data_IF_806653133884
#
_entry.id   IF_806653133884
#
_cell.length_a   1.000
_cell.length_b   1.000
_cell.length_c   1.000
_cell.angle_alpha   90.00
_cell.angle_beta   90.00
_cell.angle_gamma   90.00
#
_symmetry.space_group_name_H-M   'P 1'
#
loop_
_entity.id
_entity.type
_entity.pdbx_description
1 polymer ?
#
# COMPACT_ATOMS: atom_id res chain seq x y z
N UNK A 1 3.72 55.13 -0.67
CA UNK A 1 4.72 54.06 -0.57
C UNK A 1 5.22 53.07 0.23
N UNK A 2 4.06 53.65 1.32
CA UNK A 2 4.38 52.29 2.79
C UNK A 2 3.29 51.46 2.34
N UNK A 3 2.19 51.54 1.48
CA UNK A 3 1.37 50.30 0.87
C UNK A 3 2.32 49.51 -0.21
N UNK A 4 2.81 50.13 -0.73
CA UNK A 4 3.74 49.65 -2.16
C UNK A 4 5.03 48.75 -0.97
N UNK A 5 5.41 49.32 -0.04
CA UNK A 5 6.37 48.15 0.53
C UNK A 5 5.67 46.99 1.06
N UNK A 6 4.62 47.78 1.61
CA UNK A 6 4.08 46.10 2.12
C UNK A 6 3.48 44.87 1.01
N UNK A 7 3.30 45.38 0.04
CA UNK A 7 2.60 44.72 -1.15
C UNK A 7 4.07 43.47 -1.50
N UNK A 8 4.92 44.52 -1.61
CA UNK A 8 6.79 44.08 -2.31
C UNK A 8 7.05 42.69 -1.00
N UNK A 9 7.08 42.89 0.48
CA UNK A 9 7.02 42.47 0.93
C UNK A 9 6.17 41.47 1.25
N UNK A 10 5.16 41.41 1.15
CA UNK A 10 4.55 39.96 0.95
C UNK A 10 4.71 39.28 0.06
N UNK A 11 4.58 39.57 -1.02
CA UNK A 11 5.00 38.86 -2.02
C UNK A 11 6.14 38.35 -2.04
N UNK A 12 7.24 38.56 -1.60
CA UNK A 12 8.92 38.00 -1.33
C UNK A 12 8.92 37.01 -0.10
N UNK A 13 7.88 36.88 0.81
CA UNK A 13 7.93 36.48 2.02
C UNK A 13 6.91 35.28 1.38
N UNK A 14 6.59 34.78 0.17
CA UNK A 14 5.89 33.56 -0.13
C UNK A 14 6.98 32.58 0.09
N UNK A 15 7.10 31.27 0.61
CA UNK A 15 8.08 30.32 0.41
C UNK A 15 7.40 29.07 -0.67
N UNK A 16 8.46 28.85 -1.52
CA UNK A 16 7.89 27.94 -2.56
C UNK A 16 7.75 26.10 -1.30
N UNK A 17 6.89 26.06 -1.42
CA UNK A 17 7.10 24.68 -0.33
C UNK A 17 6.29 24.08 -1.10
N UNK A 18 7.04 22.41 -1.78
CA UNK A 18 6.72 21.34 -2.20
C UNK A 18 6.41 20.25 -1.77
N UNK A 19 5.51 19.83 -1.88
CA UNK A 19 4.62 18.39 -1.58
C UNK A 19 5.74 17.51 -2.09
N UNK A 20 6.22 16.21 -1.54
CA UNK A 20 6.87 14.96 -2.12
C UNK A 20 5.28 13.91 -3.03
N UNK A 21 3.88 14.87 -2.39
CA UNK A 21 2.53 13.78 -2.23
C UNK A 21 2.54 13.23 -3.86
N UNK A 22 2.28 11.97 -3.78
CA UNK A 22 1.87 11.38 -4.81
C UNK A 22 1.38 9.62 -4.84
N UNK A 23 0.26 9.54 -5.41
CA UNK A 23 0.11 7.82 -5.83
C UNK A 23 0.21 8.01 -7.18
N UNK A 24 1.09 7.15 -7.70
CA UNK A 24 1.72 6.94 -8.79
C UNK A 24 1.22 5.61 -9.69
N UNK A 25 0.94 5.97 -10.98
CA UNK A 25 0.49 5.34 -12.19
C UNK A 25 2.06 4.23 -12.29
N UNK A 26 2.11 2.81 -11.67
CA UNK A 26 3.33 1.89 -12.22
C UNK A 26 3.50 2.07 -13.45
N UNK A 27 2.80 2.33 -14.54
CA UNK A 27 3.24 2.43 -15.90
C UNK A 27 3.87 3.70 -16.29
N UNK A 28 3.93 4.84 -14.79
CA UNK A 28 4.58 6.22 -15.22
C UNK A 28 5.72 6.08 -14.19
N UNK A 29 6.38 4.82 -13.99
CA UNK A 29 7.16 4.57 -12.96
C UNK A 29 8.44 5.47 -13.05
N UNK A 30 9.29 5.45 -14.39
CA UNK A 30 10.40 5.98 -14.65
C UNK A 30 10.54 7.68 -14.88
N UNK A 31 9.29 8.06 -14.41
CA UNK A 31 9.87 9.45 -13.95
C UNK A 31 9.79 9.68 -12.70
N UNK A 32 9.32 8.43 -11.58
CA UNK A 32 9.79 8.81 -10.05
C UNK A 32 10.94 8.39 -9.51
N UNK A 33 11.42 7.35 -10.36
CA UNK A 33 12.55 6.11 -9.74
C UNK A 33 13.80 6.86 -9.30
N UNK A 34 14.06 8.07 -10.16
CA UNK A 34 15.32 9.15 -9.53
C UNK A 34 15.16 9.52 -8.70
N UNK A 35 14.12 10.15 -8.15
CA UNK A 35 13.50 10.71 -6.90
C UNK A 35 13.55 9.29 -5.58
N UNK A 36 12.86 8.27 -6.14
CA UNK A 36 12.88 7.08 -5.19
C UNK A 36 14.54 6.77 -4.57
N UNK A 37 15.69 6.58 -6.07
CA UNK A 37 16.67 6.06 -5.62
C UNK A 37 17.57 7.57 -4.69
N UNK A 38 16.93 8.75 -5.31
CA UNK A 38 17.75 9.73 -4.24
C UNK A 38 17.03 9.45 -3.10
N UNK A 39 16.47 9.30 -2.69
CA UNK A 39 15.66 8.89 -0.95
C UNK A 39 16.14 7.25 -0.43
N UNK A 40 17.26 6.88 -1.33
CA UNK A 40 17.63 5.49 -0.86
C UNK A 40 17.21 4.22 -1.41
N UNK A 41 16.37 4.11 -2.27
CA UNK A 41 15.94 2.63 -2.57
C UNK A 41 16.73 2.35 -3.78
N UNK A 42 16.58 0.87 -3.80
CA UNK A 42 17.99 0.18 -4.28
C UNK A 42 17.85 -0.25 -5.74
N UNK A 43 15.95 0.07 -5.70
CA UNK A 43 15.14 -1.17 -6.64
C UNK A 43 15.47 -0.18 -7.84
N UNK A 44 15.30 -0.94 -9.24
CA UNK A 44 14.75 -0.41 -10.91
C UNK A 44 13.50 -0.30 -10.90
N UNK A 45 13.18 0.69 -11.61
CA UNK A 45 11.85 0.42 -11.85
C UNK A 45 11.45 -0.54 -12.21
N UNK A 46 11.84 -1.37 -12.86
CA UNK A 46 11.29 -2.71 -13.95
C UNK A 46 11.45 -4.03 -12.56
N UNK A 47 12.58 -3.93 -11.30
CA UNK A 47 12.00 -4.95 -10.43
C UNK A 47 10.45 -4.23 -9.33
N UNK A 48 9.89 -2.96 -9.47
CA UNK A 48 9.25 -2.67 -9.30
C UNK A 48 7.98 -3.17 -9.94
N UNK A 49 7.90 -2.70 -10.82
CA UNK A 49 6.67 -2.67 -12.40
C UNK A 49 7.20 -3.47 -14.01
N UNK A 50 7.01 -4.74 -14.02
CA UNK A 50 6.99 -4.67 -15.57
C UNK A 50 6.15 -5.69 -16.11
N UNK A 51 5.64 -5.43 -17.40
CA UNK A 51 4.90 -6.19 -18.06
C UNK A 51 5.34 -7.49 -18.61
N UNK A 52 6.67 -7.60 -19.41
CA UNK A 52 7.40 -8.59 -19.49
C UNK A 52 8.25 -9.57 -18.81
N UNK A 53 8.11 -9.35 -17.61
CA UNK A 53 9.21 -10.33 -16.61
C UNK A 53 8.45 -9.90 -15.27
N UNK A 54 8.70 -11.20 -14.30
CA UNK A 54 8.08 -11.01 -12.85
C UNK A 54 8.80 -9.80 -11.99
N UNK A 55 8.04 -8.95 -11.12
CA UNK A 55 8.24 -7.71 -10.69
C UNK A 55 7.90 -7.85 -9.06
N UNK A 56 8.11 -7.23 -8.80
CA UNK A 56 7.40 -6.59 -7.07
C UNK A 56 5.74 -6.68 -6.99
N UNK A 57 5.56 -6.07 -8.05
CA UNK A 57 4.17 -6.01 -8.34
C UNK A 57 3.21 -7.32 -8.42
N UNK A 58 3.66 -8.16 -8.63
CA UNK A 58 3.22 -9.59 -8.62
C UNK A 58 2.99 -10.36 -7.62
N UNK A 59 3.08 -9.92 -6.65
CA UNK A 59 3.67 -9.85 -5.26
C UNK A 59 1.97 -9.37 -4.06
N UNK A 60 1.74 -8.36 -4.96
CA UNK A 60 0.78 -7.23 -4.67
C UNK A 60 -0.67 -7.94 -4.96
N UNK A 61 -1.60 -7.95 -3.64
CA UNK A 61 -2.78 -8.27 -4.22
C UNK A 61 -4.11 -7.27 -3.56
N UNK A 62 -5.01 -6.89 -4.68
CA UNK A 62 -6.50 -6.36 -4.08
C UNK A 62 -7.33 -7.25 -3.61
N UNK A 63 -7.85 -7.50 -1.63
CA UNK A 63 -8.51 -7.90 -1.55
C UNK A 63 -9.94 -7.70 -1.78
N UNK A 64 -10.72 -8.63 -2.03
CA UNK A 64 -12.02 -8.42 -2.91
C UNK A 64 -12.94 -9.59 -2.22
N UNK A 65 -14.05 -9.39 -2.89
CA UNK A 65 -15.35 -10.51 -2.51
C UNK A 65 -15.50 -11.10 -3.47
N UNK A 66 -15.76 -12.58 -3.20
CA UNK A 66 -16.18 -13.27 -4.28
C UNK A 66 -17.07 -13.16 -5.19
N UNK A 67 -18.35 -11.72 -4.96
CA UNK A 67 -19.34 -11.34 -6.03
C UNK A 67 -18.89 -9.72 -6.59
N UNK A 68 -17.51 -9.32 -6.23
CA UNK A 68 -17.39 -7.98 -6.91
C UNK A 68 -15.88 -8.28 -6.72
N UNK A 69 -15.39 -8.55 -8.42
CA UNK A 69 -13.92 -8.95 -8.16
C UNK A 69 -12.91 -8.04 -8.17
N UNK A 70 -13.82 -6.65 -9.45
CA UNK A 70 -13.23 -5.28 -9.37
C UNK A 70 -13.17 -4.44 -8.32
N UNK A 71 -14.03 -4.25 -7.37
CA UNK A 71 -13.89 -3.88 -5.88
C UNK A 71 -13.41 -4.35 -5.13
N UNK A 72 -11.93 -3.52 -4.60
CA UNK A 72 -10.95 -3.97 -3.46
C UNK A 72 -11.17 -3.55 -2.47
N UNK A 73 -11.30 -4.05 -1.46
CA UNK A 73 -11.78 -3.17 0.13
C UNK A 73 -10.45 -3.11 0.77
N UNK A 74 -9.37 -3.53 0.50
CA UNK A 74 -7.55 -3.69 1.33
C UNK A 74 -6.90 -4.11 0.21
N UNK A 75 -5.39 -4.24 0.75
CA UNK A 75 -4.80 -4.38 0.23
C UNK A 75 -3.77 -5.57 0.80
N UNK A 76 -2.88 -6.30 0.21
CA UNK A 76 -2.93 -7.74 0.90
C UNK A 76 -0.80 -8.01 0.09
N UNK A 77 -0.40 -8.85 0.41
CA UNK A 77 1.25 -9.49 -0.32
C UNK A 77 1.08 -10.94 -0.11
N UNK A 78 1.69 -11.50 -0.96
CA UNK A 78 2.17 -12.75 -0.96
C UNK A 78 3.56 -12.71 -0.61
N UNK A 79 3.72 -13.59 0.40
CA UNK A 79 5.19 -13.77 1.33
C UNK A 79 5.71 -15.09 0.92
N UNK A 80 4.96 -15.99 0.90
CA UNK A 80 5.85 -17.67 0.43
C UNK A 80 5.46 -18.16 -1.36
N UNK A 81 6.58 -19.15 -1.57
CA UNK A 81 5.83 -19.69 -2.51
C UNK A 81 4.37 -20.65 -2.86
N UNK A 82 3.96 -21.01 -1.93
CA UNK A 82 2.78 -21.31 -1.40
C UNK A 82 1.43 -20.38 -1.12
N UNK A 83 1.45 -19.49 -1.62
CA UNK A 83 0.44 -18.78 -1.79
C UNK A 83 0.08 -17.91 -0.21
N UNK A 84 0.98 -17.96 0.76
CA UNK A 84 0.91 -16.98 1.80
C UNK A 84 0.50 -16.14 1.92
N UNK A 85 -0.72 -15.39 2.21
CA UNK A 85 -1.02 -13.97 1.69
C UNK A 85 -0.69 -12.91 3.80
N UNK A 86 0.05 -12.20 3.45
CA UNK A 86 -0.38 -10.95 4.42
C UNK A 86 -1.51 -9.73 4.62
N UNK A 87 -1.80 -9.81 5.34
CA UNK A 87 -2.97 -8.26 5.45
C UNK A 87 -3.04 -7.35 6.74
N UNK A 88 -3.76 -6.89 6.87
CA UNK A 88 -4.34 -6.04 8.13
C UNK A 88 -5.22 -6.55 8.76
N UNK A 89 -5.05 -6.85 10.38
CA UNK A 89 -5.95 -7.34 11.24
C UNK A 89 -7.71 -6.76 10.97
N UNK A 90 -7.43 -5.54 10.86
CA UNK A 90 -8.50 -5.04 10.29
C UNK A 90 -9.45 -4.78 8.93
N UNK A 91 -8.51 -5.63 8.08
CA UNK A 91 -9.24 -6.12 6.81
C UNK A 91 -9.41 -7.63 6.71
N UNK A 92 -9.08 -8.75 8.17
CA UNK A 92 -9.41 -9.96 7.89
C UNK A 92 -10.54 -9.45 8.95
N UNK A 93 -10.29 -8.58 9.75
CA UNK A 93 -11.59 -9.09 10.74
C UNK A 93 -12.98 -9.16 10.73
N UNK A 94 -13.86 -9.36 9.52
CA UNK A 94 -14.75 -9.85 9.01
C UNK A 94 -14.89 -11.73 8.75
N UNK A 95 -13.95 -11.92 8.58
CA UNK A 95 -13.59 -13.13 8.34
C UNK A 95 -13.52 -13.86 9.96
N UNK A 96 -12.54 -13.34 10.95
CA UNK A 96 -12.20 -13.81 12.07
C UNK A 96 -13.57 -13.58 12.92
N UNK A 97 -14.15 -12.47 12.96
CA UNK A 97 -15.73 -12.71 13.23
C UNK A 97 -16.71 -13.71 12.93
N UNK A 98 -16.72 -14.19 11.71
CA UNK A 98 -17.27 -15.23 11.22
C UNK A 98 -17.07 -16.27 11.94
N UNK A 99 -15.98 -16.59 12.65
CA UNK A 99 -15.19 -18.07 12.75
C UNK A 99 -15.68 -17.56 14.09
N UNK A 100 -15.80 -17.08 14.86
CA UNK A 100 -15.63 -16.76 16.34
C UNK A 100 -16.58 -17.36 16.46
N UNK A 101 -16.89 -17.94 18.17
CA UNK A 101 -17.80 -18.34 18.73
C UNK A 101 -17.64 -17.72 20.16
N UNK A 102 -18.28 -18.33 21.05
CA UNK A 102 -18.12 -18.29 22.66
C UNK A 102 -17.54 -19.10 23.24
N UNK A 103 -17.57 -20.25 22.69
CA UNK A 103 -16.85 -21.42 22.69
C UNK A 103 -14.67 -21.27 22.57
N UNK A 104 -14.96 -20.30 21.22
CA UNK A 104 -13.92 -20.30 20.41
C UNK A 104 -13.78 -18.87 19.93
N UNK A 105 -13.16 -17.88 20.72
CA UNK A 105 -13.21 -16.45 20.64
C UNK A 105 -11.74 -16.26 19.86
N UNK A 106 -11.76 -16.26 18.60
CA UNK A 106 -10.65 -15.80 18.23
C UNK A 106 -10.19 -14.34 17.81
N UNK A 107 -11.38 -13.25 18.51
CA UNK A 107 -11.34 -11.87 18.51
C UNK A 107 -10.70 -11.56 19.15
N UNK A 108 -10.26 -12.27 20.42
CA UNK A 108 -9.93 -11.60 21.95
C UNK A 108 -8.38 -12.96 22.05
N UNK A 109 -8.62 -13.97 21.51
CA UNK A 109 -7.43 -14.71 21.63
C UNK A 109 -6.87 -15.42 20.62
N UNK A 110 -6.83 -14.34 19.53
CA UNK A 110 -6.18 -14.94 18.33
C UNK A 110 -6.55 -16.32 17.80
N UNK A 111 -6.16 -16.74 16.27
CA UNK A 111 -6.20 -18.00 15.49
C UNK A 111 -4.58 -17.97 15.04
N UNK A 112 -3.98 -19.58 15.10
CA UNK A 112 -3.36 -20.19 14.71
C UNK A 112 -2.99 -21.67 14.00
N UNK A 113 -3.19 -21.85 12.66
CA UNK A 113 -3.55 -23.19 12.29
C UNK A 113 -1.30 -23.29 11.95
N UNK A 114 -1.63 -25.00 12.72
CA UNK A 114 -0.73 -25.62 12.66
C UNK A 114 -0.22 -26.30 11.15
N UNK A 115 -1.40 -26.52 10.86
CA UNK A 115 -1.35 -27.60 9.60
C UNK A 115 -2.40 -27.03 8.83
N UNK A 116 -2.18 -27.20 6.99
CA UNK A 116 -2.76 -26.71 6.16
C UNK A 116 -4.54 -27.27 5.85
N UNK A 117 -4.87 -28.58 6.46
CA UNK A 117 -5.95 -28.52 7.08
C UNK A 117 -6.73 -27.98 7.75
N UNK A 118 -5.71 -26.87 8.85
CA UNK A 118 -6.47 -26.36 9.93
C UNK A 118 -6.80 -24.38 9.62
N UNK A 119 -6.15 -24.63 8.12
CA UNK A 119 -6.89 -23.29 7.34
C UNK A 119 -8.22 -23.19 6.78
#
# INVERSE_FOLDING_TARGET
MKRVFIIVFALLSTSIVRADEGMWLLSLLGKNIEQMQAQGCKLTAEDIYSVNQASLKDAIVGLGNAGRPFWHFCSGEIISDKGLVLTNHHCGFGVIQQHSTVEHDYLSNGFWAYKYSEE
#
